data_IF_158407646953
#
_entry.id   IF_158407646953
#
_cell.length_a   1.000
_cell.length_b   1.000
_cell.length_c   1.000
_cell.angle_alpha   90.00
_cell.angle_beta   90.00
_cell.angle_gamma   90.00
#
_symmetry.space_group_name_H-M   'P 1'
#
loop_
_entity.id
_entity.type
_entity.pdbx_description
1 polymer ?
#
# COMPACT_ATOMS: atom_id res chain seq x y z
N UNK A 1 13.52 -20.74 -16.17
CA UNK A 1 13.24 -20.45 -15.16
C UNK A 1 12.96 -21.73 -14.20
N UNK A 2 13.03 -21.34 -13.86
CA UNK A 2 12.63 -21.70 -13.11
C UNK A 2 11.96 -21.49 -11.81
N UNK A 3 11.27 -21.87 -11.91
CA UNK A 3 10.56 -20.98 -10.97
C UNK A 3 11.19 -21.84 -9.61
N UNK A 4 11.96 -20.58 -9.00
CA UNK A 4 11.66 -21.12 -7.34
C UNK A 4 10.79 -21.64 -6.63
N UNK A 5 10.90 -22.91 -6.49
CA UNK A 5 10.05 -23.65 -5.92
C UNK A 5 9.44 -22.82 -4.69
N UNK A 6 9.61 -22.18 -3.76
CA UNK A 6 9.39 -21.48 -2.58
C UNK A 6 9.09 -19.79 -3.03
N UNK A 7 8.76 -19.42 -4.43
CA UNK A 7 8.19 -18.22 -4.99
C UNK A 7 6.65 -18.31 -4.30
N UNK A 8 6.43 -17.13 -3.13
CA UNK A 8 5.89 -16.76 -2.68
C UNK A 8 4.26 -16.85 -4.11
N UNK A 9 3.66 -18.16 -3.95
CA UNK A 9 2.39 -18.00 -5.04
C UNK A 9 0.86 -16.98 -4.90
N UNK A 10 0.66 -16.66 -3.65
CA UNK A 10 0.01 -15.39 -2.98
C UNK A 10 0.63 -14.26 -2.78
N UNK A 11 1.97 -13.86 -2.90
CA UNK A 11 2.54 -13.03 -3.51
C UNK A 11 1.83 -11.48 -4.48
N UNK A 12 1.31 -10.35 -3.80
CA UNK A 12 0.48 -9.42 -4.63
C UNK A 12 1.45 -8.93 -5.85
N UNK A 13 0.81 -8.74 -6.73
CA UNK A 13 2.02 -7.94 -7.54
C UNK A 13 0.69 -6.95 -8.57
N UNK A 14 1.65 -5.50 -8.70
CA UNK A 14 0.82 -4.68 -9.53
C UNK A 14 1.47 -4.83 -10.64
N UNK A 15 -0.14 -5.24 -11.50
CA UNK A 15 0.32 -4.94 -13.35
C UNK A 15 0.56 -3.98 -13.80
N UNK A 16 -0.63 -3.05 -13.42
CA UNK A 16 -0.99 -1.72 -13.88
C UNK A 16 -1.80 -0.90 -12.84
N UNK A 17 -2.01 0.23 -13.63
CA UNK A 17 -2.91 1.74 -12.81
C UNK A 17 -2.97 2.34 -13.78
N UNK A 18 -4.29 2.99 -13.80
CA UNK A 18 -4.83 4.18 -14.56
C UNK A 18 -6.23 3.64 -14.61
N UNK A 19 -6.83 4.96 -15.08
CA UNK A 19 -8.42 5.26 -15.07
C UNK A 19 -9.15 5.11 -13.93
N UNK A 20 -8.45 5.05 -12.94
CA UNK A 20 -8.89 5.33 -11.64
C UNK A 20 -9.10 3.66 -10.98
N UNK A 21 -8.15 3.20 -11.49
CA UNK A 21 -8.08 1.61 -10.89
C UNK A 21 -6.99 0.93 -11.13
N UNK A 22 -6.70 -0.34 -10.44
CA UNK A 22 -5.76 -1.06 -10.20
C UNK A 22 -5.46 -2.22 -10.79
N UNK A 23 -4.47 -3.04 -11.54
CA UNK A 23 -4.81 -4.25 -11.83
C UNK A 23 -3.47 -4.98 -11.28
N UNK A 24 -4.39 -6.01 -10.05
CA UNK A 24 -3.30 -6.73 -8.82
C UNK A 24 -3.42 -8.16 -9.12
N UNK A 25 -2.66 -8.84 -9.32
CA UNK A 25 -2.26 -10.33 -9.60
C UNK A 25 -3.58 -10.80 -10.36
N UNK A 26 -3.96 -10.37 -11.69
CA UNK A 26 -4.91 -10.66 -12.78
C UNK A 26 -5.83 -10.39 -12.25
N UNK A 27 -6.28 -9.16 -10.98
CA UNK A 27 -7.86 -8.29 -10.61
C UNK A 27 -8.06 -7.02 -10.79
N UNK A 28 -8.78 -6.73 -11.35
CA UNK A 28 -9.15 -5.09 -11.69
C UNK A 28 -9.39 -4.52 -10.33
N UNK A 29 -9.10 -3.76 -9.38
CA UNK A 29 -9.80 -3.10 -8.54
C UNK A 29 -10.26 -1.77 -8.29
N UNK A 30 -11.23 -1.10 -8.67
CA UNK A 30 -11.27 0.28 -8.58
C UNK A 30 -11.29 1.11 -7.79
N UNK A 31 -10.86 2.55 -7.84
CA UNK A 31 -10.68 3.39 -6.65
C UNK A 31 -9.22 2.88 -5.92
N UNK A 32 -8.94 3.62 -4.65
CA UNK A 32 -7.65 3.46 -4.10
C UNK A 32 -7.74 1.78 -3.52
N UNK A 33 -6.54 1.10 -2.99
CA UNK A 33 -6.70 -0.34 -3.01
C UNK A 33 -5.39 -0.16 -1.86
N UNK A 34 -5.78 -1.05 -0.62
CA UNK A 34 -4.65 -1.29 0.29
C UNK A 34 -4.69 -3.34 -0.01
N UNK A 35 -2.93 -2.81 -0.45
CA UNK A 35 -2.49 -4.05 -0.60
C UNK A 35 -2.17 -5.11 0.62
N UNK A 36 -2.21 -5.74 1.22
CA UNK A 36 -1.70 -6.52 2.09
C UNK A 36 -1.18 -7.98 1.74
N UNK A 37 -0.57 -8.24 2.82
CA UNK A 37 0.64 -9.67 2.41
C UNK A 37 -0.31 -10.16 1.56
N UNK A 38 -1.15 -10.71 2.01
CA UNK A 38 -1.89 -12.14 1.31
C UNK A 38 -3.28 -11.34 0.48
N UNK A 39 -3.98 -10.24 0.87
CA UNK A 39 -4.74 -10.00 -0.04
C UNK A 39 -4.78 -8.37 -0.07
N UNK A 40 -6.22 -7.72 -1.15
CA UNK A 40 -6.48 -6.50 -1.52
C UNK A 40 -7.85 -6.08 -0.81
N UNK A 41 -7.51 -4.71 -0.04
CA UNK A 41 -8.95 -4.15 0.07
C UNK A 41 -9.33 -3.19 -0.29
N UNK A 42 -10.25 -2.58 -0.35
CA UNK A 42 -10.87 -1.35 -1.05
C UNK A 42 -10.66 -0.22 0.19
N UNK A 43 -9.94 1.05 -0.03
CA UNK A 43 -9.39 1.49 1.02
C UNK A 43 -10.06 2.92 0.51
N UNK A 44 -10.43 3.68 1.54
CA UNK A 44 -11.10 5.34 1.25
C UNK A 44 -10.51 6.50 1.80
N UNK A 45 -9.19 6.99 1.77
CA UNK A 45 -8.50 7.84 2.13
C UNK A 45 -9.54 9.22 1.60
N UNK A 46 -9.23 9.94 2.77
CA UNK A 46 -9.75 11.22 2.55
C UNK A 46 -8.93 12.26 1.48
N UNK A 47 -10.06 12.99 0.60
CA UNK A 47 -9.36 13.83 -0.88
C UNK A 47 -8.06 14.40 -0.60
N UNK A 48 -7.64 14.94 1.04
CA UNK A 48 -6.65 16.23 1.06
C UNK A 48 -5.83 14.55 2.33
N UNK A 49 -4.47 14.39 1.89
CA UNK A 49 -3.40 13.23 2.53
C UNK A 49 -3.88 14.33 4.09
N UNK A 50 -3.93 15.53 3.98
CA UNK A 50 -3.15 16.11 5.47
C UNK A 50 -4.58 15.77 6.31
N UNK A 51 -5.84 15.32 5.86
CA UNK A 51 -6.16 14.37 6.74
C UNK A 51 -6.84 13.02 6.90
N UNK A 52 -5.56 12.54 7.06
CA UNK A 52 -5.36 10.83 7.33
C UNK A 52 -5.03 11.18 8.84
N UNK A 53 -5.90 10.09 9.13
CA UNK A 53 -6.01 9.57 10.90
C UNK A 53 -5.49 8.24 10.72
N UNK A 54 -4.42 7.97 12.20
CA UNK A 54 -4.85 6.58 12.18
C UNK A 54 -5.44 5.68 11.68
N UNK A 55 -6.93 5.70 11.62
CA UNK A 55 -8.07 5.17 11.44
C UNK A 55 -8.26 4.21 9.89
N UNK A 56 -7.73 5.20 9.29
CA UNK A 56 -7.56 5.42 7.98
C UNK A 56 -6.20 3.67 7.75
N UNK A 57 -5.62 3.74 8.46
CA UNK A 57 -4.71 2.81 8.39
C UNK A 57 -5.05 1.10 9.18
N UNK A 58 -6.48 1.27 9.47
CA UNK A 58 -6.38 0.48 10.79
C UNK A 58 -6.45 -1.17 10.19
N UNK A 59 -6.42 -1.55 9.15
CA UNK A 59 -6.26 -2.73 8.47
C UNK A 59 -5.08 -3.07 8.43
N UNK A 60 -3.99 -2.20 8.33
CA UNK A 60 -2.37 -2.22 8.28
C UNK A 60 -1.83 -2.33 9.51
N UNK A 61 -2.85 -2.01 10.76
CA UNK A 61 -2.21 -2.09 12.18
C UNK A 61 -2.69 -3.22 12.47
N UNK A 62 -3.48 -4.12 11.90
CA UNK A 62 -4.09 -5.42 12.13
C UNK A 62 -3.11 -6.48 11.60
N UNK A 63 -2.40 -6.08 11.05
CA UNK A 63 -1.16 -7.42 10.26
C UNK A 63 0.18 -6.44 10.78
N UNK A 64 0.15 -6.02 11.65
CA UNK A 64 1.88 -5.37 10.96
C UNK A 64 2.73 -6.01 11.57
N UNK A 65 2.06 -6.94 12.60
CA UNK A 65 3.37 -8.34 12.84
C UNK A 65 4.07 -8.68 11.40
N UNK A 66 3.15 -8.74 9.83
CA UNK A 66 3.54 -8.89 9.08
C UNK A 66 4.64 -7.78 7.72
N UNK A 67 4.18 -6.44 8.21
CA UNK A 67 4.58 -5.52 8.00
C UNK A 67 5.60 -4.96 8.10
N UNK A 68 6.64 -4.70 7.34
CA UNK A 68 7.96 -3.90 8.12
C UNK A 68 7.83 -2.35 7.37
N UNK A 69 7.52 -2.13 6.06
CA UNK A 69 7.57 -1.12 5.52
C UNK A 69 6.33 -0.79 4.60
N UNK A 70 5.63 0.29 5.15
CA UNK A 70 4.01 0.67 4.20
C UNK A 70 4.51 1.33 3.33
N UNK A 71 4.23 1.16 2.08
CA UNK A 71 4.87 2.25 0.79
C UNK A 71 3.14 2.96 0.52
N UNK A 72 2.79 4.41 0.67
CA UNK A 72 2.08 4.96 0.13
C UNK A 72 2.07 5.81 -0.93
N UNK A 73 1.33 5.53 -1.79
CA UNK A 73 1.38 5.96 -3.05
C UNK A 73 0.28 7.55 -2.99
N UNK A 74 0.94 9.02 -3.62
CA UNK A 74 0.09 9.97 -3.09
C UNK A 74 -0.37 10.44 -4.39
N UNK A 75 -0.64 9.58 -5.30
CA UNK A 75 -0.86 9.99 -6.67
C UNK A 75 0.36 11.02 -7.69
N UNK A 76 0.25 11.75 -8.19
CA UNK A 76 1.32 12.05 -9.30
C UNK A 76 2.19 13.07 -8.20
N UNK A 77 1.82 13.64 -6.96
CA UNK A 77 2.75 14.63 -6.46
C UNK A 77 3.01 13.69 -4.97
N UNK A 78 4.34 13.75 -4.58
CA UNK A 78 4.64 13.09 -2.98
C UNK A 78 3.85 14.18 -2.07
N UNK A 79 3.15 13.48 -1.52
CA UNK A 79 2.89 14.36 -0.14
C UNK A 79 3.77 13.64 1.12
N UNK A 80 3.46 14.56 2.35
CA UNK A 80 3.76 14.08 3.55
C UNK A 80 2.63 13.55 4.22
N UNK A 81 3.35 12.50 4.97
CA UNK A 81 2.18 11.75 6.23
C UNK A 81 1.89 12.53 6.93
N UNK A 82 0.67 12.54 7.94
CA UNK A 82 0.49 13.37 9.10
C UNK A 82 1.28 12.84 10.48
N UNK A 83 1.71 14.05 11.01
CA UNK A 83 2.54 13.12 12.43
C UNK A 83 1.86 12.03 13.24
N UNK A 84 0.70 11.97 13.27
CA UNK A 84 -0.17 11.37 14.44
C UNK A 84 -0.04 10.09 13.72
N UNK A 85 -0.06 9.93 12.03
CA UNK A 85 -0.53 8.66 11.38
C UNK A 85 0.36 8.49 11.35
N UNK A 86 2.32 8.78 11.00
CA UNK A 86 3.42 7.99 11.30
C UNK A 86 3.48 7.73 12.54
N UNK A 87 2.98 8.59 13.48
CA UNK A 87 3.37 7.73 14.88
C UNK A 87 2.87 6.50 15.40
N UNK A 88 1.42 6.35 15.22
CA UNK A 88 0.89 5.50 15.17
C UNK A 88 1.11 4.05 14.46
N UNK A 89 1.96 4.47 13.12
CA UNK A 89 2.40 3.19 12.84
C UNK A 89 4.02 2.90 13.02
N UNK A 90 4.97 3.71 13.22
CA UNK A 90 5.91 3.43 14.07
C UNK A 90 5.69 2.42 15.08
N UNK A 91 5.22 3.16 16.12
CA UNK A 91 4.67 2.43 17.15
C UNK A 91 4.42 1.04 17.04
N UNK A 92 3.78 0.37 15.90
CA UNK A 92 3.57 -0.45 15.82
C UNK A 92 4.76 -1.23 15.01
N UNK A 93 5.79 -0.94 14.14
CA UNK A 93 7.19 -1.13 13.59
C UNK A 93 6.96 -1.12 12.48
N UNK A 94 5.88 -0.21 11.89
CA UNK A 94 5.73 -0.41 10.47
C UNK A 94 6.37 1.34 10.00
N UNK A 95 6.94 0.90 9.24
CA UNK A 95 7.70 2.59 8.52
C UNK A 95 6.76 2.97 7.06
N UNK A 96 6.39 4.09 7.53
CA UNK A 96 5.54 4.15 6.22
C UNK A 96 6.50 5.16 5.14
N UNK A 97 6.53 4.94 4.03
CA UNK A 97 7.01 5.50 2.59
C UNK A 97 6.38 6.23 2.07
N UNK A 98 6.43 7.61 1.83
CA UNK A 98 5.41 8.25 1.20
C UNK A 98 6.05 8.37 -0.48
N UNK A 99 5.42 8.31 -1.15
CA UNK A 99 5.87 8.61 -2.81
C UNK A 99 4.88 8.78 -3.67
N UNK A 100 5.44 8.81 -4.87
CA UNK A 100 4.15 9.11 -5.95
C UNK A 100 4.04 7.50 -6.33
N UNK A 101 2.90 7.37 -6.89
CA UNK A 101 1.82 6.24 -6.86
C UNK A 101 2.85 5.30 -7.85
N UNK A 102 3.04 6.16 -9.17
CA UNK A 102 4.04 5.35 -9.97
C UNK A 102 5.07 4.68 -9.19
N UNK A 103 6.47 4.95 -8.20
CA UNK A 103 7.18 4.90 -7.82
C UNK A 103 6.56 4.01 -6.57
N UNK A 104 5.66 4.22 -6.37
CA UNK A 104 5.04 3.39 -4.82
C UNK A 104 5.04 1.41 -5.77
N UNK A 105 4.08 1.73 -6.64
CA UNK A 105 4.04 0.56 -7.59
C UNK A 105 4.67 -0.20 -7.95
N UNK A 106 6.00 0.66 -8.38
CA UNK A 106 7.27 -0.35 -9.15
C UNK A 106 8.19 -0.65 -7.89
N UNK A 107 8.52 0.03 -6.60
CA UNK A 107 9.08 -0.63 -5.28
C UNK A 107 8.14 -1.52 -4.85
N UNK A 108 6.85 -1.67 -4.87
CA UNK A 108 6.12 -2.84 -4.11
C UNK A 108 6.74 -4.20 -4.83
N UNK A 109 6.74 -4.15 -6.06
CA UNK A 109 7.03 -5.57 -6.80
C UNK A 109 8.34 -5.59 -6.69
N UNK A 110 9.44 -5.45 -6.04
CA UNK A 110 11.07 -5.29 -6.00
C UNK A 110 10.61 -6.32 -5.32
#
# INVERSE_FOLDING_TARGET
MQVTPDAPTNRMVVEGYGDGSFRISGQQHPGSVLVLPEHVEPWAPPGDFSDLTPEHFAAVMAEADQIDILLVGCGQHMALIPKAVREALLAVDVVPEPMTTAAACRTFNV
#
